data_IF_119335642306
#
_entry.id   IF_119335642306
#
_cell.length_a   1.000
_cell.length_b   1.000
_cell.length_c   1.000
_cell.angle_alpha   90.00
_cell.angle_beta   90.00
_cell.angle_gamma   90.00
#
_symmetry.space_group_name_H-M   'P 1'
#
loop_
_entity.id
_entity.type
_entity.pdbx_description
1 polymer ?
#
# COMPACT_ATOMS: atom_id res chain seq x y z
N UNK A 1 16.09 4.98 -22.85
CA UNK A 1 15.78 6.02 -21.99
C UNK A 1 14.35 6.45 -22.09
N UNK A 2 13.41 6.18 -22.33
CA UNK A 2 12.12 6.50 -22.53
C UNK A 2 11.00 5.55 -21.26
N UNK A 3 11.59 4.07 -21.58
CA UNK A 3 10.88 3.55 -20.42
C UNK A 3 10.71 3.88 -19.11
N UNK A 4 11.69 4.43 -18.36
CA UNK A 4 11.77 4.56 -17.16
C UNK A 4 11.06 5.56 -16.57
N UNK A 5 10.68 6.73 -16.72
CA UNK A 5 9.89 7.72 -16.70
C UNK A 5 8.70 7.37 -16.57
N UNK A 6 8.01 6.12 -17.47
CA UNK A 6 6.74 5.80 -17.60
C UNK A 6 5.91 5.06 -16.25
N UNK A 7 7.49 4.39 -15.32
CA UNK A 7 7.49 3.11 -14.48
C UNK A 7 7.40 4.29 -13.32
N UNK A 8 8.41 5.18 -13.19
CA UNK A 8 8.37 6.34 -12.05
C UNK A 8 7.03 7.40 -11.62
N UNK A 9 6.72 7.67 -13.49
CA UNK A 9 4.94 8.17 -12.47
C UNK A 9 4.04 7.33 -12.28
N UNK A 10 3.97 6.11 -12.65
CA UNK A 10 2.90 5.12 -11.92
C UNK A 10 3.11 5.04 -10.43
N UNK A 11 4.66 4.69 -9.93
CA UNK A 11 5.16 4.78 -8.88
C UNK A 11 4.25 5.98 -7.70
N UNK A 12 4.33 7.19 -8.79
CA UNK A 12 4.04 8.77 -8.29
C UNK A 12 2.44 8.52 -8.24
N UNK A 13 2.04 7.93 -8.80
CA UNK A 13 0.50 8.36 -9.08
C UNK A 13 0.21 6.95 -7.73
N UNK A 14 0.41 5.98 -7.55
CA UNK A 14 0.12 4.87 -6.13
C UNK A 14 0.03 5.79 -5.12
N UNK A 15 1.47 6.28 -4.55
CA UNK A 15 1.72 6.95 -4.03
C UNK A 15 0.40 7.90 -3.11
N UNK A 16 0.71 8.90 -4.64
CA UNK A 16 -0.73 9.79 -4.05
C UNK A 16 -2.01 9.44 -4.44
N UNK A 17 -2.09 8.87 -4.94
CA UNK A 17 -3.86 8.14 -4.80
C UNK A 17 -3.94 7.04 -3.53
N UNK A 18 -3.26 6.95 -2.82
CA UNK A 18 -2.93 5.98 -1.88
C UNK A 18 -3.24 7.22 -0.87
N UNK A 19 -2.57 8.09 -0.93
CA UNK A 19 -2.54 9.07 0.25
C UNK A 19 -4.00 9.72 0.35
N UNK A 20 -4.57 10.03 -1.16
CA UNK A 20 -5.48 10.53 -1.20
C UNK A 20 -7.00 9.79 -0.77
N UNK A 21 -6.81 8.60 -1.53
CA UNK A 21 -8.01 7.78 -1.22
C UNK A 21 -8.00 7.32 0.84
N UNK A 22 -6.99 7.41 1.44
CA UNK A 22 -6.99 7.36 2.93
C UNK A 22 -7.81 9.01 3.10
N UNK A 23 -7.14 9.86 2.99
CA UNK A 23 -7.67 10.42 3.61
C UNK A 23 -9.29 10.60 3.60
N UNK A 24 -9.83 10.58 1.92
CA UNK A 24 -11.45 10.35 1.71
C UNK A 24 -12.07 9.41 2.52
N UNK A 25 -11.26 8.55 2.57
CA UNK A 25 -12.07 7.13 3.65
C UNK A 25 -12.32 7.35 4.94
N UNK A 26 -10.72 7.85 5.69
CA UNK A 26 -11.02 8.63 6.67
C UNK A 26 -11.93 9.83 6.77
N UNK A 27 -12.34 10.45 6.06
CA UNK A 27 -13.25 11.35 6.64
C UNK A 27 -14.93 10.74 6.19
N UNK A 28 -14.92 9.86 5.18
CA UNK A 28 -16.06 8.78 5.06
C UNK A 28 -16.89 8.11 6.33
N UNK A 29 -15.92 7.85 6.65
CA UNK A 29 -15.69 6.49 7.98
C UNK A 29 -15.96 6.76 9.66
N UNK A 30 -14.88 8.30 9.67
CA UNK A 30 -14.47 8.59 11.30
C UNK A 30 -14.69 8.02 12.07
N UNK A 31 -14.21 6.59 11.95
CA UNK A 31 -14.00 5.46 12.97
C UNK A 31 -13.30 5.99 14.02
N UNK A 32 -13.49 5.82 15.33
CA UNK A 32 -12.50 5.88 16.47
C UNK A 32 -11.47 4.95 16.44
N UNK A 33 -10.84 5.48 17.13
CA UNK A 33 -9.56 4.53 17.39
C UNK A 33 -9.70 3.08 18.41
N UNK A 34 -9.57 2.24 18.36
CA UNK A 34 -8.99 1.13 19.69
C UNK A 34 -8.30 1.88 20.51
N UNK A 35 -9.33 1.31 22.08
CA UNK A 35 -8.22 1.73 23.11
C UNK A 35 -8.38 0.76 24.06
N UNK A 36 -7.68 -0.12 23.15
CA UNK A 36 -6.83 -1.70 23.55
C UNK A 36 -6.16 -1.96 24.74
N UNK A 37 -5.27 -0.70 24.60
CA UNK A 37 -4.04 -1.05 26.00
C UNK A 37 -3.23 0.38 25.77
N UNK A 38 -2.85 0.89 27.12
CA UNK A 38 -2.40 2.55 26.83
C UNK A 38 -1.29 2.53 25.56
N UNK A 39 -1.85 3.37 24.72
CA UNK A 39 -1.00 3.26 23.16
C UNK A 39 0.33 4.11 23.53
N UNK A 40 1.17 3.65 22.67
CA UNK A 40 2.64 3.72 23.12
C UNK A 40 2.77 5.18 22.26
N UNK A 41 2.09 5.41 21.25
CA UNK A 41 1.66 6.81 20.46
C UNK A 41 0.58 7.48 20.48
N UNK A 42 -0.17 8.19 20.76
CA UNK A 42 -1.05 9.02 20.55
C UNK A 42 -1.36 9.43 18.83
N UNK A 43 -1.52 9.36 17.92
CA UNK A 43 -1.99 9.73 16.52
C UNK A 43 -2.96 9.96 16.70
N UNK A 44 -2.96 11.72 16.23
CA UNK A 44 -4.20 12.54 15.78
C UNK A 44 -4.93 11.93 14.30
N UNK A 45 -6.30 11.80 14.70
CA UNK A 45 -7.12 11.25 13.13
C UNK A 45 -8.24 10.19 13.36
N UNK A 46 -8.54 10.09 12.36
CA UNK A 46 -9.78 8.49 12.53
C UNK A 46 -8.54 7.23 12.20
N UNK A 47 -8.98 6.16 12.95
CA UNK A 47 -8.87 4.74 13.20
C UNK A 47 -8.36 4.03 11.45
N UNK A 48 -9.37 3.98 10.58
CA UNK A 48 -10.08 3.36 8.91
C UNK A 48 -9.97 4.46 7.79
N UNK A 49 -9.27 4.34 7.11
CA UNK A 49 -8.25 2.82 7.11
C UNK A 49 -6.99 3.19 7.81
N UNK A 50 -6.03 2.22 7.48
CA UNK A 50 -4.66 2.48 8.43
C UNK A 50 -3.71 2.62 7.18
N UNK A 51 -3.64 3.91 7.94
CA UNK A 51 -2.61 5.07 6.32
C UNK A 51 -1.37 4.30 6.07
N UNK A 52 -0.45 3.54 6.78
CA UNK A 52 0.57 3.08 7.02
C UNK A 52 0.48 1.84 6.43
N UNK A 53 -0.68 0.64 6.45
CA UNK A 53 -1.10 -0.39 5.22
C UNK A 53 -1.34 -0.13 4.15
N UNK A 54 -2.46 0.91 4.02
CA UNK A 54 -2.52 1.27 3.09
C UNK A 54 -1.50 1.80 1.54
N UNK A 55 -0.46 2.80 2.06
CA UNK A 55 0.34 3.96 1.34
C UNK A 55 1.51 2.32 0.80
N UNK A 56 2.31 1.82 1.95
CA UNK A 56 2.77 0.39 1.99
C UNK A 56 2.16 -0.29 0.89
N UNK A 57 1.39 -0.96 0.83
CA UNK A 57 0.63 -2.02 0.12
C UNK A 57 0.14 -1.20 -1.19
N UNK A 58 0.06 0.01 -1.36
CA UNK A 58 -0.04 0.60 -2.97
C UNK A 58 1.53 0.80 -3.56
N UNK A 59 2.58 1.46 -2.61
CA UNK A 59 3.57 1.53 -3.39
C UNK A 59 4.69 0.12 -3.64
N UNK A 60 5.07 -0.75 -2.79
CA UNK A 60 5.58 -2.03 -2.66
C UNK A 60 4.87 -2.85 -3.18
N UNK A 61 2.92 -2.72 -3.49
CA UNK A 61 2.51 -3.68 -4.62
C UNK A 61 2.74 -3.34 -5.65
N UNK A 62 2.86 -2.27 -6.38
CA UNK A 62 3.26 -2.23 -7.65
C UNK A 62 4.96 -2.83 -7.86
N UNK A 63 5.68 -2.30 -7.13
CA UNK A 63 7.10 -2.68 -7.06
C UNK A 63 6.94 -4.45 -7.52
N UNK A 64 6.10 -4.93 -6.28
CA UNK A 64 6.25 -6.36 -6.21
C UNK A 64 5.07 -7.23 -7.78
N UNK A 65 4.79 -6.48 -7.90
CA UNK A 65 3.87 -6.75 -9.29
C UNK A 65 4.50 -6.60 -10.52
N UNK A 66 5.69 -5.86 -10.46
CA UNK A 66 6.49 -5.38 -12.05
C UNK A 66 7.73 -6.19 -11.53
N UNK A 67 8.03 -6.73 -10.22
CA UNK A 67 8.98 -7.68 -10.30
C UNK A 67 8.79 -9.12 -10.88
N UNK A 68 7.49 -9.56 -10.20
CA UNK A 68 6.66 -10.62 -10.19
C UNK A 68 6.60 -10.78 -12.12
N UNK A 69 5.96 -9.79 -12.77
CA UNK A 69 5.57 -9.55 -14.06
C UNK A 69 6.96 -9.67 -15.17
N UNK A 70 8.50 -9.57 -14.45
CA UNK A 70 9.41 -9.43 -15.33
C UNK A 70 9.92 -10.99 -15.81
N UNK A 71 8.92 -12.05 -15.22
CA UNK A 71 9.60 -13.13 -15.35
C UNK A 71 11.02 -13.68 -14.69
N UNK A 72 11.67 -13.37 -13.98
CA UNK A 72 13.14 -13.06 -13.66
C UNK A 72 13.32 -14.23 -12.40
N UNK A 73 13.62 -15.11 -12.19
CA UNK A 73 13.87 -16.11 -11.17
C UNK A 73 13.97 -15.21 -9.66
N UNK A 74 15.27 -14.43 -9.96
CA UNK A 74 15.70 -13.89 -8.71
C UNK A 74 14.48 -12.86 -8.33
N UNK A 75 13.43 -12.18 -9.63
CA UNK A 75 12.81 -11.61 -8.88
C UNK A 75 11.62 -11.85 -7.95
N UNK A 76 11.40 -13.05 -8.28
CA UNK A 76 10.26 -13.79 -7.29
C UNK A 76 10.96 -13.52 -5.66
N UNK A 77 11.64 -13.55 -5.46
CA UNK A 77 12.31 -13.62 -3.93
C UNK A 77 12.39 -12.19 -3.35
N UNK A 78 13.05 -11.09 -4.25
CA UNK A 78 12.28 -9.44 -3.95
C UNK A 78 10.58 -9.30 -3.95
N UNK A 79 10.05 -9.75 -5.12
CA UNK A 79 8.14 -9.68 -4.34
C UNK A 79 8.36 -10.11 -3.27
N UNK A 80 8.44 -11.57 -3.04
CA UNK A 80 8.25 -11.97 -1.65
C UNK A 80 8.74 -11.13 -0.38
N UNK A 81 9.42 -10.27 -0.62
CA UNK A 81 10.87 -9.58 0.66
C UNK A 81 9.84 -8.54 0.69
N UNK A 82 9.34 -7.59 -0.35
CA UNK A 82 8.24 -6.75 -0.20
C UNK A 82 7.00 -7.00 0.22
N UNK A 83 6.24 -8.24 0.38
CA UNK A 83 5.23 -8.80 0.71
C UNK A 83 4.65 -9.05 1.84
N UNK A 84 6.07 -9.57 2.59
CA UNK A 84 6.60 -9.72 3.59
C UNK A 84 6.40 -8.37 4.73
N UNK A 85 7.41 -7.18 4.31
CA UNK A 85 7.71 -5.90 4.57
C UNK A 85 6.30 -5.31 4.71
N UNK A 86 5.34 -5.39 3.68
CA UNK A 86 4.06 -4.88 3.69
C UNK A 86 3.27 -5.18 4.95
N UNK A 87 3.13 -6.81 4.97
CA UNK A 87 2.71 -7.48 6.55
C UNK A 87 2.73 -7.31 7.83
N UNK A 88 4.76 -6.98 7.83
CA UNK A 88 5.31 -6.55 8.74
C UNK A 88 4.48 -5.46 9.21
N UNK A 89 4.78 -4.75 8.51
CA UNK A 89 4.58 -3.04 8.46
C UNK A 89 2.32 -2.67 9.35
N UNK A 90 1.97 -3.95 8.82
CA UNK A 90 0.68 -3.99 9.42
C UNK A 90 0.65 -4.44 10.45
N UNK A 91 1.33 -5.51 11.01
CA UNK A 91 1.90 -6.00 12.30
C UNK A 91 2.21 -4.87 13.07
N UNK A 92 3.05 -4.39 12.63
CA UNK A 92 3.41 -3.29 13.85
C UNK A 92 2.41 -2.05 14.14
N UNK A 93 1.55 -1.99 13.35
CA UNK A 93 0.06 -0.82 14.02
C UNK A 93 -0.74 -2.03 14.74
N UNK A 94 -0.86 -3.22 14.82
CA UNK A 94 -1.58 -4.06 15.43
C UNK A 94 -0.77 -4.21 16.83
N UNK A 95 0.20 -4.48 16.78
CA UNK A 95 1.61 -4.41 17.90
C UNK A 95 2.12 -2.75 18.86
N UNK A 96 1.32 -1.59 18.35
CA UNK A 96 1.02 -0.37 18.44
C UNK A 96 -0.30 -0.27 19.01
N UNK A 97 -1.35 -1.16 19.32
CA UNK A 97 -2.54 -0.80 19.70
C UNK A 97 -3.32 0.16 18.74
N UNK A 98 -3.06 1.03 17.96
CA UNK A 98 -3.36 2.21 17.31
C UNK A 98 -4.42 1.34 16.11
N UNK A 99 -4.59 0.41 15.82
CA UNK A 99 -5.49 0.36 14.73
C UNK A 99 -6.19 -1.10 14.64
N UNK A 100 -7.50 -1.32 14.31
CA UNK A 100 -8.44 -2.30 14.49
C UNK A 100 -7.26 -3.50 13.68
N UNK A 101 -7.54 -4.73 13.64
CA UNK A 101 -7.45 -5.42 12.74
C UNK A 101 -7.88 -5.55 11.16
N UNK A 102 -9.39 -4.86 11.32
CA UNK A 102 -10.06 -4.55 9.82
C UNK A 102 -9.71 -3.46 9.49
N UNK A 103 -9.03 -2.07 10.39
CA UNK A 103 -8.57 -1.14 9.53
C UNK A 103 -6.83 -1.64 8.79
N UNK A 104 -6.27 -2.57 9.13
CA UNK A 104 -5.15 -2.85 8.57
C UNK A 104 -5.74 -3.94 7.07
N UNK A 105 -6.21 -4.77 7.26
CA UNK A 105 -7.09 -5.67 6.38
C UNK A 105 -7.47 -4.46 4.94
N UNK A 106 -8.66 -3.46 5.29
CA UNK A 106 -9.43 -2.29 4.58
C UNK A 106 -8.41 -1.65 3.80
N UNK A 107 -7.00 -0.80 4.61
CA UNK A 107 -6.23 -0.77 3.91
C UNK A 107 -5.28 -1.05 3.06
N UNK A 108 -5.38 -2.71 3.28
CA UNK A 108 -4.18 -3.85 2.40
C UNK A 108 -4.71 -3.96 1.09
N UNK A 109 -6.18 -4.42 1.33
CA UNK A 109 -7.34 -4.53 0.09
C UNK A 109 -7.24 -3.07 -0.76
N UNK A 110 -7.58 -1.74 -0.07
CA UNK A 110 -7.09 -0.28 -1.30
C UNK A 110 -6.10 -0.39 -1.46
N UNK A 111 -5.56 -0.50 -0.76
CA UNK A 111 -4.05 -0.20 -1.47
C UNK A 111 -3.90 -1.39 -2.71
N UNK A 112 -3.40 -2.80 -2.35
CA UNK A 112 -3.83 -3.64 -3.33
C UNK A 112 -4.06 -3.11 -4.83
N UNK A 113 -6.09 -2.61 -4.64
CA UNK A 113 -6.76 -2.24 -6.01
C UNK A 113 -5.40 -1.37 -6.75
N UNK A 114 -4.97 -0.26 -5.66
CA UNK A 114 -4.15 1.27 -6.60
C UNK A 114 -3.27 0.39 -7.19
N UNK A 115 -2.19 -0.60 -6.62
CA UNK A 115 -1.26 -1.22 -6.73
C UNK A 115 -1.56 -2.18 -8.30
N UNK A 116 -2.39 -2.56 -8.83
CA UNK A 116 -2.99 -3.27 -9.60
C UNK A 116 -3.25 -2.77 -10.71
N UNK A 117 -3.82 -1.57 -10.56
CA UNK A 117 -4.03 -0.38 -11.29
C UNK A 117 -2.37 0.08 -12.17
N UNK A 118 -2.19 0.83 -11.00
CA UNK A 118 -1.11 1.26 -11.52
C UNK A 118 0.10 -0.17 -12.40
N UNK A 119 -0.05 -0.64 -12.00
CA UNK A 119 1.25 -2.11 -12.29
C UNK A 119 0.37 -2.70 -13.81
N UNK A 120 -0.66 -2.43 -14.00
CA UNK A 120 -1.21 -2.11 -15.61
C UNK A 120 -1.19 -1.60 -16.34
N UNK A 121 -1.13 0.13 -15.87
CA UNK A 121 -0.96 0.89 -17.30
C UNK A 121 0.63 1.09 -17.11
N UNK A 122 1.48 0.82 -16.21
CA UNK A 122 2.81 0.75 -16.15
C UNK A 122 3.16 -0.21 -17.28
N UNK A 123 2.81 -1.84 -17.36
CA UNK A 123 2.95 -2.33 -18.09
C UNK A 123 2.20 -2.92 -19.38
N UNK A 124 0.96 -2.24 -19.72
CA UNK A 124 -0.19 -1.91 -20.34
C UNK A 124 0.66 -1.00 -21.65
N UNK A 125 1.40 0.02 -21.20
CA UNK A 125 1.64 1.03 -21.83
C UNK A 125 3.46 -0.01 -23.00
N UNK A 126 3.51 -0.52 -22.05
CA UNK A 126 5.12 -1.61 -22.70
C UNK A 126 4.67 -2.63 -23.91
N UNK A 127 3.71 -2.85 -24.16
CA UNK A 127 2.77 -3.88 -24.85
C UNK A 127 2.87 -3.30 -26.29
N UNK A 128 2.63 -1.52 -26.61
CA UNK A 128 1.86 -1.23 -27.51
C UNK A 128 3.26 -0.41 -28.52
N UNK A 129 4.49 -0.74 -28.79
CA UNK A 129 5.74 -0.34 -29.30
C UNK A 129 6.29 -1.59 -29.65
#
# INVERSE_FOLDING_TARGET
>A
MENKGCQDLWLTISLAGGWLLNQALKALYTRERPDLWGSLVVPDGYSFPSGNAMISAAFFGVIALLLLRSGKAGNRIWAAVLLLIILLIGVSRLYLGVHYASDIVGGFLAGAVIAELCAWGAVGRHRRY
#
